data_IF_326397351388
#
_entry.id   IF_326397351388
#
_cell.length_a   1.000
_cell.length_b   1.000
_cell.length_c   1.000
_cell.angle_alpha   90.00
_cell.angle_beta   90.00
_cell.angle_gamma   90.00
#
_symmetry.space_group_name_H-M   'P 1'
#
loop_
_entity.id
_entity.type
_entity.pdbx_description
1 polymer ?
#
# COMPACT_ATOMS: atom_id res chain seq x y z
N UNK A 1 -22.51 -15.66 -7.66
CA UNK A 1 -22.26 -16.04 -6.67
C UNK A 1 -21.07 -15.13 -6.72
N UNK A 2 -20.90 -13.97 -5.73
CA UNK A 2 -19.86 -13.12 -5.13
C UNK A 2 -18.74 -13.88 -4.60
N UNK A 3 -17.34 -13.72 -5.35
CA UNK A 3 -15.87 -13.67 -5.11
C UNK A 3 -15.10 -12.73 -4.35
N UNK A 4 -16.06 -12.73 -3.40
CA UNK A 4 -15.11 -11.64 -2.72
C UNK A 4 -14.16 -12.12 -1.37
N UNK A 5 -13.17 -12.72 -1.80
CA UNK A 5 -12.15 -13.05 -1.06
C UNK A 5 -10.63 -13.76 -1.68
N UNK A 6 -10.23 -12.26 -2.62
CA UNK A 6 -8.79 -12.65 -2.51
C UNK A 6 -8.42 -11.16 -2.25
N UNK A 7 -7.49 -11.25 -1.31
CA UNK A 7 -7.04 -9.67 -1.22
C UNK A 7 -5.56 -10.38 -1.67
N UNK A 8 -4.74 -9.71 -2.84
CA UNK A 8 -3.42 -10.09 -3.17
C UNK A 8 -2.58 -9.45 -2.15
N UNK A 9 -1.33 -10.34 -2.03
CA UNK A 9 -0.52 -10.18 -1.23
C UNK A 9 0.70 -8.96 -2.06
N UNK A 10 0.32 -8.64 -3.06
CA UNK A 10 0.85 -7.14 -3.60
C UNK A 10 1.14 -5.68 -2.51
N UNK A 11 -0.11 -5.84 -1.59
CA UNK A 11 -0.15 -4.62 -0.76
C UNK A 11 0.88 -4.35 0.38
N UNK A 12 2.25 -5.71 0.51
CA UNK A 12 3.01 -5.35 1.45
C UNK A 12 4.16 -4.54 0.73
N UNK A 13 4.51 -4.56 -0.21
CA UNK A 13 5.62 -4.11 -1.14
C UNK A 13 4.96 -2.39 -1.59
N UNK A 14 4.21 -1.90 -1.52
CA UNK A 14 3.52 -0.54 -1.75
C UNK A 14 3.67 0.40 -0.74
N UNK A 15 2.93 -0.13 0.26
CA UNK A 15 3.56 0.36 1.42
C UNK A 15 4.53 0.82 2.18
N UNK A 16 5.85 0.00 2.05
CA UNK A 16 7.07 0.27 2.15
C UNK A 16 7.69 1.56 1.62
N UNK A 17 7.61 1.91 0.58
CA UNK A 17 7.75 3.13 -0.62
C UNK A 17 6.84 4.33 -0.38
N UNK A 18 6.12 4.13 0.64
CA UNK A 18 5.30 6.04 0.95
C UNK A 18 5.57 6.25 2.37
N UNK A 19 6.41 5.11 3.29
CA UNK A 19 6.44 5.34 4.52
C UNK A 19 8.24 5.83 5.08
N UNK A 20 8.90 5.98 3.80
CA UNK A 20 10.56 6.83 3.80
C UNK A 20 10.51 8.02 3.69
N UNK A 21 9.83 8.56 4.48
CA UNK A 21 9.78 10.21 4.69
C UNK A 21 9.85 10.67 6.01
N UNK A 22 11.26 10.60 6.59
CA UNK A 22 11.49 11.57 7.85
C UNK A 22 12.52 10.86 8.53
N UNK A 23 13.87 10.83 8.00
CA UNK A 23 15.07 10.79 8.56
C UNK A 23 16.00 11.80 8.44
N UNK A 24 16.10 13.17 8.84
CA UNK A 24 16.23 14.38 9.05
C UNK A 24 17.30 14.23 9.32
N UNK A 25 19.19 14.22 9.32
CA UNK A 25 20.48 13.90 9.66
C UNK A 25 20.42 15.51 9.99
N UNK A 26 21.27 15.53 10.71
CA UNK A 26 21.42 17.19 11.18
C UNK A 26 22.98 17.11 10.43
N UNK A 27 23.75 17.47 9.55
CA UNK A 27 25.01 17.57 9.10
C UNK A 27 25.39 19.11 9.70
N UNK A 28 26.15 18.65 10.92
CA UNK A 28 27.30 19.47 11.51
C UNK A 28 28.70 19.24 11.12
N UNK A 29 29.09 20.86 10.24
CA UNK A 29 30.41 20.41 9.70
C UNK A 29 31.60 19.72 10.38
N UNK A 30 32.56 19.19 9.62
CA UNK A 30 33.96 19.24 10.15
C UNK A 30 34.64 19.03 8.65
N UNK A 31 35.34 19.96 8.10
CA UNK A 31 36.84 20.22 7.83
C UNK A 31 37.75 19.18 7.25
N UNK A 32 38.48 19.19 6.18
CA UNK A 32 39.74 19.44 5.51
C UNK A 32 40.17 18.26 6.33
N UNK A 33 40.11 16.72 5.35
CA UNK A 33 41.40 16.07 5.48
C UNK A 33 42.09 15.91 3.98
N UNK A 34 43.10 16.50 3.00
CA UNK A 34 43.70 15.59 2.27
C UNK A 34 44.34 14.62 2.52
N UNK A 35 44.24 13.51 1.94
CA UNK A 35 44.65 12.21 2.66
C UNK A 35 44.72 11.35 1.19
N UNK A 36 46.45 11.28 0.58
CA UNK A 36 46.62 10.78 -0.79
C UNK A 36 45.63 8.62 -0.85
N UNK A 37 45.35 9.30 -2.64
CA UNK A 37 44.86 7.54 -2.45
C UNK A 37 46.11 6.77 -2.89
N UNK A 38 46.33 5.97 -2.10
CA UNK A 38 47.05 4.85 -1.80
C UNK A 38 46.47 3.38 -2.53
N UNK A 39 46.77 3.22 -3.99
CA UNK A 39 46.33 1.74 -4.69
C UNK A 39 46.35 0.46 -3.58
N UNK A 40 44.82 0.29 -3.45
CA UNK A 40 44.61 -0.98 -2.55
C UNK A 40 44.49 -2.29 -3.87
N UNK A 41 45.71 -3.24 -3.46
CA UNK A 41 45.47 -4.36 -4.68
C UNK A 41 44.43 -5.19 -4.74
N UNK A 42 44.10 -5.20 -5.65
CA UNK A 42 42.73 -6.23 -6.26
C UNK A 42 42.70 -7.38 -5.43
N UNK A 43 41.52 -7.33 -4.73
CA UNK A 43 41.54 -8.31 -4.01
C UNK A 43 40.66 -9.37 -4.83
N UNK A 44 40.99 -10.07 -5.26
CA UNK A 44 40.81 -11.42 -6.18
C UNK A 44 39.38 -12.26 -5.71
N UNK A 45 38.04 -11.82 -6.80
CA UNK A 45 36.71 -12.77 -6.12
C UNK A 45 36.90 -14.00 -5.42
N UNK A 46 36.53 -13.74 -4.09
CA UNK A 46 36.60 -15.07 -3.10
C UNK A 46 34.77 -15.39 -4.14
N UNK A 47 35.15 -17.46 -4.30
CA UNK A 47 33.79 -17.67 -5.11
C UNK A 47 32.80 -17.66 -3.82
N UNK A 48 31.76 -16.93 -4.51
CA UNK A 48 30.61 -16.62 -3.44
C UNK A 48 30.05 -18.18 -3.67
N UNK A 49 29.69 -18.86 -2.24
CA UNK A 49 28.97 -20.18 -2.16
C UNK A 49 27.71 -20.21 -3.26
N UNK A 50 27.13 -21.35 -4.03
CA UNK A 50 26.59 -21.62 -4.52
C UNK A 50 25.37 -21.97 -3.60
N UNK A 51 24.19 -21.14 -3.45
CA UNK A 51 22.88 -21.81 -3.12
C UNK A 51 22.58 -22.97 -3.37
N UNK A 52 22.37 -23.89 -2.58
CA UNK A 52 21.79 -24.83 -2.96
C UNK A 52 20.73 -25.02 -3.54
N UNK A 53 20.94 -26.10 -5.29
CA UNK A 53 20.03 -26.31 -6.09
C UNK A 53 18.58 -26.98 -6.12
N UNK A 54 18.39 -27.27 -4.87
CA UNK A 54 17.42 -28.45 -4.72
C UNK A 54 16.11 -27.62 -3.93
N UNK A 55 15.93 -26.53 -3.91
CA UNK A 55 14.53 -26.05 -3.02
C UNK A 55 13.25 -25.53 -4.06
N UNK A 56 13.27 -25.61 -4.82
CA UNK A 56 12.38 -24.98 -5.55
C UNK A 56 10.98 -25.13 -6.61
N UNK A 57 10.75 -26.22 -6.59
CA UNK A 57 9.51 -27.18 -6.65
C UNK A 57 9.03 -28.88 -6.08
N UNK A 58 9.27 -28.56 -3.93
CA UNK A 58 8.38 -29.19 -3.64
C UNK A 58 7.08 -28.80 -3.99
N UNK A 59 5.81 -29.80 -4.09
CA UNK A 59 4.42 -29.10 -4.50
C UNK A 59 3.73 -29.18 -3.61
N UNK A 60 3.07 -28.00 -3.62
CA UNK A 60 3.01 -26.96 -1.99
C UNK A 60 1.90 -28.28 -1.39
N UNK A 61 1.98 -28.37 -0.23
CA UNK A 61 0.72 -29.38 0.44
C UNK A 61 -0.22 -28.43 0.52
N UNK A 62 -1.63 -29.09 -0.36
CA UNK A 62 -2.60 -29.03 -0.07
C UNK A 62 -3.53 -27.57 -0.30
N UNK A 63 -2.74 -26.73 -1.17
CA UNK A 63 -3.44 -25.19 -1.48
C UNK A 63 -3.97 -25.11 -2.40
N UNK A 64 -5.38 -25.06 -2.80
CA UNK A 64 -5.82 -24.74 -4.58
C UNK A 64 -5.17 -23.32 -5.18
N UNK A 65 -3.81 -23.08 -5.00
CA UNK A 65 -3.39 -21.73 -5.60
C UNK A 65 -3.61 -22.40 -7.44
N UNK A 66 -3.76 -21.19 -8.02
CA UNK A 66 -3.36 -21.72 -9.63
C UNK A 66 -2.09 -21.62 -9.83
N UNK A 67 -1.69 -22.02 -11.27
CA UNK A 67 -0.04 -22.38 -11.34
C UNK A 67 0.17 -20.53 -11.52
N UNK A 68 -0.76 -19.87 -11.67
CA UNK A 68 -0.51 -18.31 -12.09
C UNK A 68 -0.37 -17.73 -10.50
N UNK A 69 -0.69 -17.76 -9.59
CA UNK A 69 -0.80 -17.05 -8.08
C UNK A 69 0.42 -17.70 -7.77
N UNK A 70 1.13 -18.86 -7.96
CA UNK A 70 2.77 -19.99 -8.04
C UNK A 70 3.51 -19.14 -8.76
N UNK A 71 3.25 -18.47 -9.48
CA UNK A 71 4.31 -17.79 -10.99
C UNK A 71 3.97 -16.85 -10.26
N UNK A 72 3.40 -15.69 -10.22
CA UNK A 72 3.40 -14.18 -9.48
C UNK A 72 3.82 -14.57 -8.04
N UNK A 73 3.64 -15.21 -7.05
CA UNK A 73 4.30 -14.98 -5.86
C UNK A 73 5.78 -15.11 -6.16
N UNK A 74 6.28 -16.12 -7.14
CA UNK A 74 7.76 -16.42 -7.15
C UNK A 74 8.83 -15.20 -7.44
N UNK A 75 7.99 -14.80 -8.31
CA UNK A 75 8.87 -13.03 -9.19
C UNK A 75 8.47 -12.46 -7.88
N UNK A 76 7.62 -12.26 -6.90
CA UNK A 76 7.20 -11.41 -5.91
C UNK A 76 7.88 -11.56 -4.61
N UNK A 77 8.93 -12.75 -4.60
CA UNK A 77 9.50 -13.32 -3.43
C UNK A 77 11.08 -13.04 -4.08
N UNK A 78 11.52 -12.91 -5.24
CA UNK A 78 12.52 -12.04 -5.92
C UNK A 78 12.72 -10.34 -5.62
N UNK A 79 11.59 -10.00 -5.86
CA UNK A 79 11.54 -7.94 -5.80
C UNK A 79 11.44 -8.55 -4.52
N UNK A 80 10.87 -8.89 -3.12
CA UNK A 80 11.00 -8.74 -1.80
C UNK A 80 12.26 -8.81 -1.24
N UNK A 81 12.67 -10.08 -2.08
CA UNK A 81 14.55 -10.36 -1.26
C UNK A 81 15.08 -9.57 -1.25
N UNK A 82 15.46 -8.89 -3.06
CA UNK A 82 16.34 -7.97 -3.34
C UNK A 82 16.13 -6.28 -2.59
N UNK A 83 14.71 -6.08 -2.45
CA UNK A 83 14.45 -5.10 -1.28
C UNK A 83 14.47 -5.52 -0.23
N UNK A 84 14.83 -6.29 0.33
CA UNK A 84 15.29 -6.22 1.99
C UNK A 84 17.04 -6.81 1.68
N UNK A 85 17.39 -6.94 0.84
CA UNK A 85 19.25 -7.17 0.71
C UNK A 85 19.37 -5.78 0.23
N UNK A 86 18.25 -4.59 0.15
CA UNK A 86 18.98 -3.37 -0.32
C UNK A 86 19.20 -2.98 -1.62
N UNK A 87 19.00 -3.74 -2.27
CA UNK A 87 19.45 -3.51 -3.64
C UNK A 87 18.47 -3.07 -4.60
N UNK A 88 17.15 -2.85 -4.46
CA UNK A 88 16.62 -2.35 -5.08
C UNK A 88 16.19 -0.93 -3.59
N UNK A 89 16.79 0.43 -3.79
CA UNK A 89 16.72 1.69 -3.02
C UNK A 89 15.77 1.89 -3.97
N UNK A 90 14.55 2.58 -3.50
CA UNK A 90 13.38 3.53 -4.37
C UNK A 90 14.71 4.05 -5.52
N UNK A 91 13.58 4.51 -6.79
CA UNK A 91 14.35 5.54 -8.20
C UNK A 91 14.72 6.90 -6.74
N UNK A 92 15.82 7.58 -7.38
CA UNK A 92 15.66 8.41 -6.30
C UNK A 92 15.13 9.73 -6.68
N UNK A 93 14.52 10.52 -5.79
CA UNK A 93 14.34 11.51 -5.75
C UNK A 93 13.97 12.35 -7.19
N UNK A 94 13.05 12.58 -7.71
CA UNK A 94 13.32 13.02 -8.98
C UNK A 94 13.95 12.43 -10.58
N UNK A 95 14.40 11.26 -10.22
CA UNK A 95 14.30 11.01 -11.64
C UNK A 95 13.00 10.61 -12.22
N UNK A 96 12.90 10.16 -13.85
CA UNK A 96 12.01 10.24 -14.63
C UNK A 96 10.91 8.81 -14.02
N UNK A 97 11.91 7.89 -13.46
CA UNK A 97 10.73 7.05 -12.77
C UNK A 97 10.19 7.57 -11.30
N UNK A 98 10.68 7.88 -10.72
CA UNK A 98 9.95 8.67 -9.49
C UNK A 98 8.81 9.20 -10.44
N UNK A 99 8.45 10.00 -11.19
CA UNK A 99 7.80 10.98 -11.64
C UNK A 99 6.38 9.97 -12.32
N UNK A 100 6.78 8.78 -12.56
CA UNK A 100 5.96 8.17 -13.77
C UNK A 100 5.39 7.25 -12.01
N UNK A 101 6.12 6.81 -11.43
CA UNK A 101 5.34 6.30 -10.42
C UNK A 101 4.40 7.08 -9.80
N UNK A 102 5.14 8.30 -9.46
CA UNK A 102 4.24 9.21 -9.24
C UNK A 102 2.71 9.54 -10.17
N UNK A 103 2.79 9.70 -11.19
CA UNK A 103 1.89 9.94 -12.21
C UNK A 103 0.55 8.76 -12.40
N UNK A 104 1.32 7.54 -12.31
CA UNK A 104 0.38 6.70 -12.13
C UNK A 104 -0.32 6.49 -10.63
N UNK A 105 0.07 6.80 -10.02
CA UNK A 105 -0.66 6.86 -8.55
C UNK A 105 -1.77 8.13 -8.45
N UNK A 106 -1.43 8.90 -8.85
CA UNK A 106 -2.06 10.04 -8.56
C UNK A 106 -3.73 9.99 -8.63
N UNK A 107 -4.12 9.43 -9.91
CA UNK A 107 -5.44 9.57 -9.75
C UNK A 107 -6.13 8.54 -8.83
N UNK A 108 -5.63 7.66 -8.58
CA UNK A 108 -6.08 6.41 -7.14
C UNK A 108 -5.70 7.40 -5.91
N UNK A 109 -5.02 8.11 -5.78
CA UNK A 109 -4.67 8.83 -4.38
C UNK A 109 -5.67 10.19 -4.50
N UNK A 110 -6.27 10.87 -5.63
CA UNK A 110 -6.92 12.65 -5.23
C UNK A 110 -8.04 11.47 -4.82
N UNK A 111 -8.67 9.98 -5.28
CA UNK A 111 -10.08 9.89 -5.21
C UNK A 111 -10.22 9.40 -3.27
N UNK A 112 -9.15 8.79 -3.00
CA UNK A 112 -8.30 8.11 -1.56
C UNK A 112 -8.50 9.80 -0.85
N UNK A 113 -8.17 10.76 -1.06
CA UNK A 113 -8.13 11.73 -0.11
C UNK A 113 -9.95 12.42 -0.27
N UNK A 114 -10.07 12.43 -1.25
CA UNK A 114 -11.62 12.98 -1.55
C UNK A 114 -12.39 12.10 -0.91
N UNK A 115 -12.58 10.89 -0.74
CA UNK A 115 -13.48 9.72 0.14
C UNK A 115 -13.09 10.28 1.75
N UNK A 116 -11.57 10.35 1.90
CA UNK A 116 -11.34 10.64 3.33
C UNK A 116 -12.03 11.60 3.74
N UNK A 117 -11.90 12.84 2.77
CA UNK A 117 -12.80 13.98 3.53
C UNK A 117 -14.07 14.44 3.30
N UNK A 118 -15.00 13.42 2.49
CA UNK A 118 -16.28 13.20 2.63
C UNK A 118 -16.62 12.83 4.12
N UNK A 119 -15.78 11.58 4.06
CA UNK A 119 -15.98 10.63 5.32
C UNK A 119 -15.72 11.20 6.73
N UNK A 120 -14.80 12.33 6.69
CA UNK A 120 -14.84 12.84 8.01
C UNK A 120 -15.70 13.84 8.08
N UNK A 121 -16.35 14.62 7.14
CA UNK A 121 -17.55 15.37 7.22
C UNK A 121 -18.32 15.12 7.61
N UNK A 122 -18.79 13.94 7.25
CA UNK A 122 -19.95 12.84 7.49
C UNK A 122 -20.12 12.51 8.90
N UNK A 123 -18.81 11.83 9.60
CA UNK A 123 -19.12 11.70 11.19
C UNK A 123 -18.55 12.86 11.91
N UNK A 124 -18.19 14.16 11.14
CA UNK A 124 -18.78 15.15 12.21
C UNK A 124 -19.90 16.18 11.80
N UNK A 125 -20.73 15.54 11.15
CA UNK A 125 -21.88 16.53 10.47
C UNK A 125 -23.23 15.49 11.39
N UNK A 126 -23.38 14.33 10.77
CA UNK A 126 -24.15 13.23 10.86
C UNK A 126 -24.65 13.30 12.87
N UNK A 127 -23.97 13.13 13.44
CA UNK A 127 -24.42 13.23 14.75
C UNK A 127 -24.85 14.60 15.48
N UNK A 128 -24.73 15.53 14.54
CA UNK A 128 -24.99 16.74 15.20
C UNK A 128 -26.76 16.88 14.69
N UNK A 129 -26.81 16.61 13.60
CA UNK A 129 -28.25 16.59 12.96
C UNK A 129 -29.11 15.17 13.36
N UNK A 130 -28.64 14.25 13.66
CA UNK A 130 -29.24 13.13 14.08
C UNK A 130 -29.53 13.47 15.87
N UNK A 131 -28.48 14.34 16.72
CA UNK A 131 -28.92 14.82 17.84
C UNK A 131 -30.33 16.13 18.34
N UNK A 132 -30.33 16.99 17.09
CA UNK A 132 -30.98 18.00 17.16
C UNK A 132 -32.54 17.39 16.16
N UNK A 133 -32.54 16.83 15.55
CA UNK A 133 -33.70 15.90 15.69
C UNK A 133 -34.47 14.81 16.61
N UNK A 134 -33.85 14.26 17.23
CA UNK A 134 -33.99 13.60 18.42
C UNK A 134 -34.42 14.30 19.34
N UNK A 135 -33.62 15.67 19.52
CA UNK A 135 -34.08 16.54 20.97
C UNK A 135 -35.51 17.11 20.35
N UNK A 136 -35.47 17.07 19.55
CA UNK A 136 -36.89 18.18 18.69
C UNK A 136 -37.85 17.12 18.63
N UNK A 137 -37.79 15.96 18.59
CA UNK A 137 -39.12 14.95 18.32
C UNK A 137 -39.63 14.81 20.25
N UNK A 138 -38.80 15.01 20.77
CA UNK A 138 -39.09 14.55 22.41
C UNK A 138 -39.73 15.71 23.36
N UNK A 139 -39.94 16.94 22.47
CA UNK A 139 -40.32 17.91 23.47
C UNK A 139 -41.66 17.99 22.96
N UNK A 140 -42.86 17.37 23.52
CA UNK A 140 -43.94 17.35 23.54
C UNK A 140 -44.56 18.63 23.69
N UNK A 141 -44.88 19.42 22.53
CA UNK A 141 -45.52 20.99 22.44
C UNK A 141 -46.24 21.36 23.67
N UNK A 142 -45.77 21.97 24.62
CA UNK A 142 -46.20 21.73 25.94
C UNK A 142 -47.73 22.95 26.18
N UNK A 143 -48.34 23.10 24.84
CA UNK A 143 -49.68 23.86 24.80
C UNK A 143 -50.90 23.39 25.28
N UNK A 144 -50.83 21.98 25.72
CA UNK A 144 -51.85 21.24 26.17
C UNK A 144 -52.16 20.31 27.47
N UNK A 145 -51.03 20.52 28.37
CA UNK A 145 -51.37 19.81 29.59
C UNK A 145 -51.65 21.08 30.73
N UNK A 146 -53.42 21.58 30.59
CA UNK A 146 -53.74 22.19 31.88
C UNK A 146 -53.77 20.64 32.74
N UNK A 147 -53.28 21.20 34.07
CA UNK A 147 -53.85 20.27 35.22
C UNK A 147 -53.99 18.86 35.47
N UNK A 148 -53.15 18.12 35.13
CA UNK A 148 -53.19 16.78 35.89
C UNK A 148 -52.37 16.72 37.10
N UNK A 149 -52.99 16.62 38.00
CA UNK A 149 -52.42 16.44 39.40
C UNK A 149 -51.28 15.66 39.80
N UNK A 150 -50.46 16.21 40.76
CA UNK A 150 -49.53 15.12 40.92
C UNK A 150 -49.30 13.93 41.66
N UNK A 151 -49.53 13.02 41.08
CA UNK A 151 -49.57 11.99 41.13
C UNK A 151 -48.62 11.33 41.97
N UNK A 152 -47.85 11.24 43.49
CA UNK A 152 -47.06 10.99 44.01
C UNK A 152 -46.74 9.24 43.46
N UNK A 153 -45.29 9.09 43.10
CA UNK A 153 -44.55 8.38 42.34
C UNK A 153 -45.12 6.64 43.57
N UNK A 154 -45.13 5.59 43.06
CA UNK A 154 -45.67 4.24 44.53
C UNK A 154 -44.72 4.11 44.96
N UNK A 155 -44.70 3.96 46.34
CA UNK A 155 -43.37 3.90 47.21
C UNK A 155 -42.57 2.15 46.94
N UNK A 156 -42.99 1.27 46.35
CA UNK A 156 -42.56 0.04 46.37
C UNK A 156 -41.76 -0.48 44.97
N UNK A 157 -41.25 0.32 43.71
CA UNK A 157 -40.91 -0.08 42.64
C UNK A 157 -39.50 -0.43 43.10
N UNK A 158 -39.50 -2.04 42.98
CA UNK A 158 -38.12 -2.18 43.11
C UNK A 158 -36.65 -1.25 41.92
N UNK A 159 -35.63 -1.49 42.80
CA UNK A 159 -34.44 -0.28 41.99
C UNK A 159 -33.76 -0.26 40.94
N UNK A 160 -34.24 -1.53 40.01
CA UNK A 160 -33.63 -1.86 38.87
C UNK A 160 -33.65 -0.87 37.84
N UNK A 161 -34.87 0.08 37.93
CA UNK A 161 -34.25 1.66 37.12
C UNK A 161 -33.65 2.31 38.15
N UNK A 162 -32.38 2.73 37.50
CA UNK A 162 -32.16 4.23 37.13
C UNK A 162 -30.61 4.64 36.54
N UNK A 163 -29.71 4.23 36.78
CA UNK A 163 -28.57 4.54 36.58
C UNK A 163 -28.35 5.42 35.19
N UNK A 164 -29.05 4.62 34.34
CA UNK A 164 -29.12 4.86 32.59
C UNK A 164 -29.68 6.37 32.95
N UNK A 165 -31.17 6.10 33.63
CA UNK A 165 -31.55 7.69 34.11
C UNK A 165 -31.03 9.02 35.13
N UNK A 166 -29.89 8.53 35.80
CA UNK A 166 -29.48 9.46 36.61
C UNK A 166 -28.37 9.82 35.60
N UNK A 167 -27.40 9.36 35.00
CA UNK A 167 -26.57 9.50 33.86
C UNK A 167 -26.83 10.93 32.89
N UNK A 168 -27.78 10.82 32.59
CA UNK A 168 -28.63 11.53 31.31
C UNK A 168 -28.54 12.92 31.66
N UNK A 169 -29.17 12.92 32.64
CA UNK A 169 -30.19 14.73 33.33
C UNK A 169 -29.28 15.20 33.50
N UNK A 170 -28.07 14.71 34.51
CA UNK A 170 -26.88 15.99 34.76
C UNK A 170 -26.35 16.40 33.86
N UNK A 171 -25.57 15.74 32.80
CA UNK A 171 -25.21 16.49 31.45
C UNK A 171 -25.89 17.12 30.64
N UNK A 172 -27.02 17.52 30.89
CA UNK A 172 -28.04 18.51 29.98
C UNK A 172 -28.11 20.13 30.49
N UNK A 173 -27.40 20.15 31.70
CA UNK A 173 -27.81 21.29 32.58
C UNK A 173 -26.53 22.61 32.84
N UNK A 174 -25.20 22.05 32.76
CA UNK A 174 -23.75 22.37 33.19
C UNK A 174 -23.88 23.33 31.46
N UNK A 175 -23.38 24.55 31.37
CA UNK A 175 -22.13 24.62 30.49
C UNK A 175 -21.20 23.82 30.34
N UNK A 176 -21.14 22.99 29.66
CA UNK A 176 -20.00 21.78 29.86
C UNK A 176 -18.71 22.11 29.29
N UNK A 177 -18.19 22.58 29.41
CA UNK A 177 -16.28 22.70 28.76
C UNK A 177 -16.17 21.10 28.76
N UNK A 178 -17.00 20.26 29.60
CA UNK A 178 -16.51 18.77 29.04
C UNK A 178 -16.47 18.40 27.54
N UNK A 179 -17.41 19.51 26.69
CA UNK A 179 -17.56 19.56 25.50
C UNK A 179 -15.84 18.97 24.85
N UNK A 180 -15.27 19.53 24.95
CA UNK A 180 -13.85 19.77 24.73
C UNK A 180 -13.04 18.77 24.64
N UNK A 181 -13.19 17.92 26.17
CA UNK A 181 -12.57 16.50 26.39
C UNK A 181 -13.04 15.76 25.11
N UNK A 182 -14.37 15.36 25.11
CA UNK A 182 -14.99 14.58 24.24
C UNK A 182 -14.66 14.67 22.60
N UNK A 183 -14.60 15.70 22.07
CA UNK A 183 -14.53 16.41 21.10
C UNK A 183 -12.68 15.62 20.64
N UNK A 184 -12.38 15.93 21.63
CA UNK A 184 -10.77 15.68 21.37
C UNK A 184 -10.52 14.35 21.12
N UNK A 185 -10.94 13.45 22.00
CA UNK A 185 -10.92 11.74 21.93
C UNK A 185 -11.42 11.27 20.87
N UNK A 186 -12.21 12.22 19.96
CA UNK A 186 -13.09 11.42 19.15
C UNK A 186 -12.55 12.02 17.62
N UNK A 187 -11.91 13.01 17.83
CA UNK A 187 -11.02 13.43 16.86
C UNK A 187 -9.77 12.57 15.79
N UNK A 188 -9.00 11.72 16.69
CA UNK A 188 -8.23 10.98 15.94
C UNK A 188 -8.35 9.87 15.51
N UNK A 189 -9.98 9.48 16.16
CA UNK A 189 -10.63 7.84 16.01
C UNK A 189 -11.41 8.52 14.90
N UNK A 190 -11.73 9.82 14.35
CA UNK A 190 -12.86 10.28 13.05
C UNK A 190 -11.49 10.16 12.18
N UNK A 191 -10.39 10.83 12.42
CA UNK A 191 -8.97 10.89 11.10
C UNK A 191 -8.70 9.56 11.13
N UNK A 192 -8.40 8.06 11.57
CA UNK A 192 -8.31 7.39 11.41
C UNK A 192 -9.63 6.62 10.33
N UNK A 193 -10.19 6.53 11.07
CA UNK A 193 -11.31 6.14 10.38
C UNK A 193 -11.64 6.61 8.92
N UNK A 194 -11.55 8.03 8.68
CA UNK A 194 -11.39 8.53 6.94
C UNK A 194 -10.59 8.28 6.70
N UNK A 195 -9.07 7.71 6.81
CA UNK A 195 -7.54 7.29 6.66
C UNK A 195 -7.92 6.06 6.25
N UNK A 196 -8.51 5.29 6.49
CA UNK A 196 -8.58 4.18 6.30
C UNK A 196 -9.63 4.25 5.10
N UNK A 197 -11.07 4.55 5.15
CA UNK A 197 -11.83 4.67 4.12
C UNK A 197 -10.58 5.11 3.03
N UNK A 198 -10.22 5.75 2.94
CA UNK A 198 -9.52 6.89 1.97
C UNK A 198 -7.99 5.44 0.89
N UNK A 199 -7.22 4.99 2.06
CA UNK A 199 -6.73 4.27 1.71
C UNK A 199 -7.47 2.82 0.63
N UNK A 200 -8.89 2.52 1.41
CA UNK A 200 -9.65 1.17 1.25
C UNK A 200 -9.72 1.87 -0.53
N UNK A 201 -10.64 3.52 -0.56
CA UNK A 201 -10.87 3.93 -1.92
C UNK A 201 -9.98 3.85 -2.57
N UNK A 202 -8.69 4.41 -2.19
CA UNK A 202 -8.01 4.43 -3.48
C UNK A 202 -7.16 2.92 -3.92
N UNK A 203 -7.05 2.06 -3.12
CA UNK A 203 -6.75 0.81 -3.37
C UNK A 203 -7.73 -0.03 -4.45
N UNK A 204 -8.90 0.41 -4.21
CA UNK A 204 -10.22 -0.04 -5.11
C UNK A 204 -10.68 0.67 -6.25
N UNK A 205 -10.03 1.90 -6.68
CA UNK A 205 -10.23 2.43 -7.57
C UNK A 205 -8.86 3.01 -8.32
N UNK A 206 -8.05 2.52 -7.55
CA UNK A 206 -6.10 2.00 -8.68
C UNK A 206 -7.19 1.00 -9.49
N UNK A 207 -7.02 1.43 -11.09
CA UNK A 207 -7.27 0.28 -11.80
C UNK A 207 -5.97 -0.47 -11.54
N UNK A 208 -5.74 -1.86 -11.44
CA UNK A 208 -4.62 -2.96 -11.68
C UNK A 208 -4.18 -2.85 -13.02
N UNK A 209 -5.52 -2.58 -13.74
CA UNK A 209 -5.44 -2.66 -15.04
C UNK A 209 -4.55 -1.49 -15.96
N UNK A 210 -4.73 -0.30 -15.51
CA UNK A 210 -4.34 0.91 -15.76
C UNK A 210 -2.57 1.36 -15.44
N UNK A 211 -2.46 0.80 -14.01
CA UNK A 211 -1.39 0.86 -13.46
C UNK A 211 -0.46 -0.27 -14.11
N UNK A 212 -0.67 -1.25 -14.46
CA UNK A 212 0.21 -2.61 -15.08
C UNK A 212 0.13 -2.02 -16.70
N UNK A 213 -0.79 -1.83 -16.96
CA UNK A 213 -0.66 -0.97 -18.30
C UNK A 213 0.47 0.22 -18.53
N UNK A 214 0.39 1.17 -18.48
CA UNK A 214 1.10 1.75 -18.27
C UNK A 214 2.61 1.59 -17.15
N UNK A 215 2.74 1.26 -16.43
CA UNK A 215 3.80 -0.02 -16.25
C UNK A 215 4.73 -0.90 -17.28
N UNK A 216 3.90 -1.21 -17.97
CA UNK A 216 4.47 -2.02 -19.52
C UNK A 216 4.75 -1.29 -20.25
N UNK A 217 3.62 -0.16 -20.62
CA UNK A 217 4.44 0.58 -21.92
C UNK A 217 5.44 1.59 -21.36
N UNK A 218 5.70 1.96 -20.23
CA UNK A 218 6.90 2.54 -19.56
C UNK A 218 8.23 2.40 -19.89
N UNK A 219 8.91 2.90 -20.92
CA UNK A 219 10.51 2.39 -21.59
C UNK A 219 11.42 3.16 -20.97
N UNK A 220 10.97 2.87 -19.45
CA UNK A 220 11.86 3.48 -18.28
C UNK A 220 12.87 2.42 -17.78
N UNK A 221 13.14 1.27 -18.38
CA UNK A 221 13.96 0.36 -17.70
C UNK A 221 15.34 -0.10 -18.54
N UNK A 222 15.14 0.81 -19.92
CA UNK A 222 16.52 0.54 -20.49
C UNK A 222 17.78 1.33 -19.85
N UNK A 223 18.10 2.11 -19.37
CA UNK A 223 18.81 2.47 -18.15
C UNK A 223 18.54 2.02 -16.65
N UNK A 224 17.58 1.54 -16.37
CA UNK A 224 17.12 2.10 -14.81
C UNK A 224 18.15 0.77 -14.41
N UNK A 225 18.93 0.98 -12.95
CA UNK A 225 19.47 0.34 -12.15
C UNK A 225 18.78 -1.12 -11.82
N UNK A 226 17.31 -0.55 -11.06
CA UNK A 226 16.07 -1.38 -10.70
C UNK A 226 16.08 -2.89 -11.92
N UNK A 227 15.97 -2.16 -12.90
CA UNK A 227 15.92 -2.86 -14.58
C UNK A 227 16.93 -3.90 -14.27
N UNK A 228 18.27 -3.70 -14.33
CA UNK A 228 19.18 -4.24 -14.02
C UNK A 228 19.45 -5.37 -12.95
N UNK A 229 18.95 -5.17 -12.25
CA UNK A 229 19.06 -5.92 -10.84
C UNK A 229 18.01 -7.02 -10.36
N UNK A 230 17.46 -6.91 -11.28
CA UNK A 230 15.80 -7.18 -11.15
C UNK A 230 16.00 -8.73 -12.52
N UNK A 231 16.82 -8.22 -13.83
CA UNK A 231 16.11 -8.83 -14.99
C UNK A 231 17.24 -9.92 -14.63
N UNK A 232 18.21 -10.49 -14.35
CA UNK A 232 18.75 -11.45 -14.39
C UNK A 232 18.35 -12.51 -13.44
N UNK A 233 17.82 -12.39 -12.19
CA UNK A 233 16.88 -13.38 -11.29
C UNK A 233 15.58 -13.76 -11.97
N UNK A 234 14.97 -12.64 -12.80
CA UNK A 234 13.69 -12.74 -13.68
C UNK A 234 13.89 -13.94 -14.89
N UNK A 235 15.35 -13.37 -15.54
CA UNK A 235 15.63 -14.55 -16.64
C UNK A 235 15.59 -15.96 -15.82
N UNK A 236 16.59 -16.26 -15.09
CA UNK A 236 17.02 -17.42 -14.41
C UNK A 236 15.39 -17.93 -14.04
N UNK A 237 14.53 -17.68 -13.44
CA UNK A 237 13.35 -17.77 -12.53
C UNK A 237 12.63 -18.45 -13.78
N UNK A 238 12.46 -17.28 -14.99
CA UNK A 238 11.62 -17.46 -16.21
C UNK A 238 12.29 -19.09 -16.93
N UNK A 239 13.62 -19.40 -16.85
CA UNK A 239 14.20 -20.74 -17.81
C UNK A 239 13.66 -21.57 -16.75
N UNK A 240 13.54 -21.51 -15.85
CA UNK A 240 13.30 -23.23 -14.76
C UNK A 240 11.42 -23.22 -15.06
N UNK A 241 10.99 -22.23 -16.38
CA UNK A 241 9.28 -22.64 -15.93
C UNK A 241 9.30 -22.91 -17.97
N UNK A 242 8.53 -24.08 -17.76
CA UNK A 242 8.82 -25.33 -18.74
C UNK A 242 7.39 -23.93 -19.86
N UNK A 243 8.58 -23.90 -20.95
CA UNK A 243 7.88 -23.51 -22.50
C UNK A 243 6.63 -23.48 -22.49
N UNK A 244 5.70 -24.24 -22.64
CA UNK A 244 4.08 -24.65 -22.70
C UNK A 244 3.64 -24.03 -21.61
N UNK A 245 4.07 -23.95 -20.46
CA UNK A 245 3.35 -22.88 -19.56
C UNK A 245 2.97 -21.44 -20.26
N UNK A 246 4.08 -20.78 -20.41
CA UNK A 246 4.16 -19.77 -20.64
C UNK A 246 3.42 -19.50 -22.35
N UNK A 247 3.27 -20.29 -23.12
CA UNK A 247 2.53 -20.66 -24.31
C UNK A 247 0.87 -20.49 -23.94
N UNK A 248 0.31 -21.18 -23.23
CA UNK A 248 -0.72 -21.15 -22.10
C UNK A 248 -1.54 -19.98 -21.87
N UNK A 249 -0.52 -18.93 -21.31
CA UNK A 249 -1.64 -17.35 -21.09
C UNK A 249 -0.82 -16.55 -22.19
N UNK A 250 -1.24 -16.96 -23.50
CA UNK A 250 -1.22 -16.15 -24.47
C UNK A 250 -2.37 -15.56 -24.71
N UNK A 251 -3.62 -15.86 -23.62
CA UNK A 251 -5.09 -15.44 -23.44
C UNK A 251 -5.05 -14.33 -22.78
N UNK A 252 -5.68 -13.57 -23.15
CA UNK A 252 -6.27 -11.69 -22.94
C UNK A 252 -6.58 -11.58 -21.09
N UNK A 253 -6.53 -12.73 -20.60
CA UNK A 253 -7.39 -12.82 -19.37
C UNK A 253 -6.41 -12.93 -18.21
N UNK A 254 -4.82 -13.17 -18.75
CA UNK A 254 -3.84 -13.45 -17.32
C UNK A 254 -3.13 -11.83 -18.00
N UNK A 255 -3.39 -10.77 -17.21
CA UNK A 255 -2.65 -9.65 -18.22
C UNK A 255 -1.17 -9.82 -17.09
N UNK A 256 -1.12 -9.86 -15.51
CA UNK A 256 -0.06 -10.23 -14.83
C UNK A 256 0.87 -11.15 -15.28
N UNK A 257 0.63 -12.14 -16.07
CA UNK A 257 1.57 -13.16 -16.40
C UNK A 257 1.86 -12.76 -18.16
N UNK A 258 1.25 -12.11 -18.43
CA UNK A 258 1.45 -11.18 -20.03
C UNK A 258 2.70 -10.26 -19.99
N UNK A 259 2.29 -8.99 -18.56
CA UNK A 259 3.14 -8.40 -18.49
C UNK A 259 4.61 -8.66 -17.76
N UNK A 260 4.53 -10.31 -17.35
CA UNK A 260 6.00 -10.63 -16.78
C UNK A 260 6.87 -10.70 -17.53
N UNK A 261 5.98 -11.75 -18.97
CA UNK A 261 6.47 -12.42 -20.13
C UNK A 261 6.87 -11.21 -20.97
N UNK A 262 6.28 -10.15 -21.36
CA UNK A 262 6.74 -8.98 -21.95
C UNK A 262 8.51 -8.23 -21.17
N UNK A 263 7.91 -8.26 -19.80
CA UNK A 263 9.25 -8.01 -18.85
C UNK A 263 10.77 -8.64 -19.27
N UNK A 264 10.23 -10.39 -19.32
CA UNK A 264 11.16 -10.94 -19.37
C UNK A 264 11.97 -11.01 -20.73
N UNK A 265 11.35 -10.64 -21.81
CA UNK A 265 12.01 -10.96 -23.17
C UNK A 265 12.55 -9.39 -23.69
N UNK A 266 11.99 -8.45 -22.97
CA UNK A 266 12.74 -6.80 -22.57
C UNK A 266 14.12 -7.11 -21.96
N UNK A 267 14.17 -7.92 -20.82
CA UNK A 267 15.30 -8.58 -20.66
C UNK A 267 16.67 -9.19 -21.10
N UNK A 268 15.78 -10.11 -22.20
CA UNK A 268 16.84 -10.61 -22.87
C UNK A 268 17.47 -10.15 -24.19
N UNK A 269 16.61 -9.44 -24.65
CA UNK A 269 16.57 -7.96 -25.85
C UNK A 269 17.94 -7.56 -25.40
N UNK A 270 17.85 -6.63 -23.98
CA UNK A 270 18.97 -5.91 -23.31
C UNK A 270 20.45 -6.84 -23.18
N UNK A 271 19.93 -7.96 -22.68
CA UNK A 271 21.43 -8.59 -22.61
C UNK A 271 22.27 -8.74 -23.75
N UNK A 272 21.11 -9.16 -24.89
CA UNK A 272 21.79 -8.80 -26.17
C UNK A 272 22.52 -8.02 -26.87
N UNK A 273 21.59 -6.64 -26.90
CA UNK A 273 22.50 -5.78 -27.26
C UNK A 273 23.91 -4.88 -26.43
N UNK A 274 23.74 -5.11 -24.74
CA UNK A 274 24.98 -5.19 -24.10
C UNK A 274 26.39 -6.48 -24.81
N UNK A 275 25.65 -7.23 -25.65
CA UNK A 275 26.88 -8.38 -25.54
C UNK A 275 27.98 -8.00 -26.69
N UNK A 276 26.25 -7.05 -28.02
CA UNK A 276 26.32 -6.85 -29.11
C UNK A 276 28.14 -5.03 -28.53
N UNK A 277 27.37 -4.69 -27.96
CA UNK A 277 28.38 -3.26 -27.54
C UNK A 277 29.57 -3.36 -27.29
N UNK A 278 29.55 -5.18 -26.24
CA UNK A 278 30.91 -4.86 -25.56
C UNK A 278 31.51 -5.88 -27.06
N UNK A 279 31.44 -6.75 -27.58
CA UNK A 279 31.72 -7.24 -28.52
C UNK A 279 32.35 -5.87 -29.91
N UNK A 280 31.76 -5.21 -30.22
CA UNK A 280 31.99 -3.54 -30.94
C UNK A 280 32.92 -3.43 -30.28
N UNK A 281 33.19 -3.07 -28.61
CA UNK A 281 34.40 -2.26 -27.84
C UNK A 281 35.93 -3.00 -28.15
N UNK A 282 35.18 -4.34 -28.27
CA UNK A 282 36.33 -5.13 -28.31
C UNK A 282 37.11 -4.90 -29.26
N UNK A 283 36.62 -5.23 -30.46
CA UNK A 283 37.01 -5.02 -32.08
C UNK A 283 37.65 -3.94 -32.17
N UNK A 284 37.14 -2.86 -31.54
CA UNK A 284 37.49 -0.90 -31.98
C UNK A 284 38.95 -1.36 -31.01
N UNK A 285 39.50 -2.20 -30.26
CA UNK A 285 40.72 -2.07 -29.15
C UNK A 285 41.65 -2.99 -29.99
N UNK A 286 41.41 -3.62 -31.13
CA UNK A 286 42.45 -4.40 -31.78
C UNK A 286 42.55 -4.15 -32.84
#
# INVERSE_FOLDING_TARGET
QQDADKTPIFYSVMVSFASDDGGGGNNGGGKDNVASTQETPESQPQPQPQPPRHWLFAPPPNNNLSMDELLVKSFVDIVQRKYDEGQLSGPPRGSPEHQLLTQALMPGFQWGIAAAAVQFVILRRVPIHVTKRYTQQKIPSASKRESILFRTPPKDAPSLYSWKQYLWPRLKKGTFKEGLLLKTVTLPIDLAMSVMVGAAVWVWNSSKEAVMDDLTKLPLLESSPIAHTLCDDFIQQSDRIPPNIWSQYNSKDNYSILSLHTFIQNCRSRQQQQQQQHQQQQQQQQ
#
